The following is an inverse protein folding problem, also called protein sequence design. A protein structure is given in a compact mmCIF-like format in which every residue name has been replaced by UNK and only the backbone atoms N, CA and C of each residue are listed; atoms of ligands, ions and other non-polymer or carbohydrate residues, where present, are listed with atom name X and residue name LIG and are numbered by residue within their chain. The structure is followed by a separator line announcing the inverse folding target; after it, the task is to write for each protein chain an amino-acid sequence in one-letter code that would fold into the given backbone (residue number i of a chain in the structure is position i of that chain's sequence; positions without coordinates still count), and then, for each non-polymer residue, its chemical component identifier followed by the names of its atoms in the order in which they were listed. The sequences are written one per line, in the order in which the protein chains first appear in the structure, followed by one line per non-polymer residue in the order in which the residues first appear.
data_IF_350205928847
#
_entry.id   IF_350205928847
#
_cell.length_a   1.000
_cell.length_b   1.000
_cell.length_c   1.000
_cell.angle_alpha   90.00
_cell.angle_beta   90.00
_cell.angle_gamma   90.00
#
_symmetry.space_group_name_H-M   'P 1'
#
loop_
_entity.id
_entity.type
_entity.pdbx_description
1 polymer ?
#
# COMPACT_ATOMS: atom_id res chain seq x y z
N UNK A 1 -8.37 52.40 -92.01
CA UNK A 1 -7.68 53.15 -90.83
C UNK A 1 -7.82 52.53 -89.50
N UNK A 2 -6.78 52.35 -89.15
CA UNK A 2 -5.81 51.62 -87.61
C UNK A 2 -6.87 50.32 -87.26
N UNK A 3 -6.05 49.39 -86.87
CA UNK A 3 -4.90 48.77 -86.68
C UNK A 3 -5.55 47.20 -86.13
N UNK A 4 -4.57 46.21 -86.38
CA UNK A 4 -3.41 45.10 -85.63
C UNK A 4 -4.45 44.75 -84.89
N UNK A 5 -4.51 42.95 -84.78
CA UNK A 5 -3.58 41.98 -84.44
C UNK A 5 -3.42 41.71 -83.16
N UNK A 6 -3.56 40.29 -82.45
CA UNK A 6 -2.41 39.57 -82.75
C UNK A 6 -2.82 38.69 -81.84
N UNK A 7 -3.54 37.30 -81.57
CA UNK A 7 -2.37 35.89 -82.01
C UNK A 7 -2.59 35.18 -80.43
N UNK A 8 -2.76 33.78 -80.73
CA UNK A 8 -2.37 32.80 -80.33
C UNK A 8 -2.33 32.43 -78.50
N UNK A 9 -2.77 31.47 -77.91
CA UNK A 9 -1.98 29.98 -78.35
C UNK A 9 -2.76 29.27 -77.44
N UNK A 10 -3.88 27.86 -77.46
CA UNK A 10 -4.02 26.86 -77.75
C UNK A 10 -3.72 25.83 -77.03
N UNK A 11 -4.48 24.99 -76.54
CA UNK A 11 -4.53 23.09 -76.17
C UNK A 11 -3.80 22.91 -75.14
N UNK A 12 -4.79 22.19 -74.51
CA UNK A 12 -4.60 20.51 -74.12
C UNK A 12 -6.22 20.14 -73.62
N UNK A 13 -6.55 19.17 -74.56
CA UNK A 13 -7.06 17.75 -74.25
C UNK A 13 -7.68 17.65 -72.81
N UNK A 14 -9.41 16.94 -72.96
CA UNK A 14 -9.70 15.44 -72.71
C UNK A 14 -9.15 15.09 -71.55
N UNK A 15 -9.92 14.62 -70.68
CA UNK A 15 -10.68 13.16 -70.90
C UNK A 15 -12.42 12.98 -69.73
N UNK A 16 -13.46 12.96 -70.68
CA UNK A 16 -14.55 12.33 -69.99
C UNK A 16 -14.34 11.18 -69.22
N UNK A 17 -15.40 11.26 -68.15
CA UNK A 17 -15.78 9.99 -67.28
C UNK A 17 -17.05 10.30 -65.92
N UNK A 18 -17.42 9.25 -66.50
CA UNK A 18 -19.72 9.37 -66.20
C UNK A 18 -19.72 9.14 -64.71
N UNK A 19 -20.55 9.76 -63.83
CA UNK A 19 -20.66 9.11 -62.66
C UNK A 19 -21.38 7.48 -62.54
N UNK A 20 -20.50 7.06 -61.87
CA UNK A 20 -20.81 5.53 -60.66
C UNK A 20 -20.75 5.77 -59.66
N UNK A 21 -22.21 5.62 -58.98
CA UNK A 21 -22.16 5.81 -57.42
C UNK A 21 -22.36 3.76 -56.86
N UNK A 22 -21.36 3.87 -56.81
CA UNK A 22 -21.26 2.46 -55.67
C UNK A 22 -20.71 2.56 -54.61
N UNK A 23 -21.32 2.53 -53.68
CA UNK A 23 -21.01 1.50 -52.16
C UNK A 23 -19.60 2.48 -51.30
N UNK A 24 -19.97 3.59 -51.09
CA UNK A 24 -18.67 3.86 -49.83
C UNK A 24 -19.49 2.60 -48.22
N UNK A 25 -18.74 2.18 -48.52
CA UNK A 25 -18.11 1.37 -47.19
C UNK A 25 -17.39 2.10 -46.76
N UNK A 26 -17.73 2.80 -45.78
CA UNK A 26 -16.78 3.57 -45.21
C UNK A 26 -16.97 3.94 -43.39
N UNK A 27 -16.67 2.93 -42.53
CA UNK A 27 -16.11 3.27 -41.32
C UNK A 27 -17.54 3.30 -40.64
N UNK A 28 -17.28 2.12 -39.61
CA UNK A 28 -17.73 2.44 -38.39
C UNK A 28 -17.06 3.10 -37.42
N UNK A 29 -17.27 5.05 -37.49
CA UNK A 29 -17.30 5.71 -36.20
C UNK A 29 -17.48 5.01 -35.20
N UNK A 30 -16.96 3.95 -34.47
CA UNK A 30 -16.59 3.73 -33.06
C UNK A 30 -15.90 4.54 -32.90
N UNK A 31 -16.43 5.77 -31.97
CA UNK A 31 -15.66 6.73 -31.20
C UNK A 31 -15.09 6.23 -30.36
N UNK A 32 -13.81 5.83 -30.52
CA UNK A 32 -12.58 5.49 -29.73
C UNK A 32 -12.43 7.07 -28.38
N UNK A 33 -13.03 6.30 -27.77
CA UNK A 33 -12.56 6.68 -26.53
C UNK A 33 -11.00 6.43 -26.08
N UNK A 34 -10.72 7.64 -25.99
CA UNK A 34 -9.25 7.46 -26.62
C UNK A 34 -8.90 7.19 -25.00
N UNK A 35 -9.00 6.56 -24.18
CA UNK A 35 -8.50 6.13 -22.78
C UNK A 35 -7.18 6.98 -22.30
N UNK A 36 -7.83 8.24 -21.47
CA UNK A 36 -6.53 8.97 -21.20
C UNK A 36 -5.41 7.87 -20.23
N UNK A 37 -4.54 7.60 -20.59
CA UNK A 37 -3.58 6.35 -20.11
C UNK A 37 -2.51 6.77 -19.15
N UNK A 38 -2.79 7.80 -18.71
CA UNK A 38 -1.98 8.93 -17.63
C UNK A 38 -2.51 8.47 -16.45
N UNK A 39 -3.97 8.58 -16.29
CA UNK A 39 -4.86 7.59 -15.17
C UNK A 39 -4.64 6.62 -14.77
N UNK A 40 -4.33 5.55 -15.82
CA UNK A 40 -4.50 4.30 -15.24
C UNK A 40 -3.06 4.02 -14.24
N UNK A 41 -1.87 5.11 -14.73
CA UNK A 41 -0.14 4.78 -14.04
C UNK A 41 -1.06 5.44 -12.88
N UNK A 42 -0.44 4.68 -11.46
CA UNK A 42 -0.78 4.05 -10.28
C UNK A 42 -0.88 3.33 -9.33
N UNK A 43 -0.88 3.24 -8.41
CA UNK A 43 -1.20 2.16 -7.44
C UNK A 43 -2.94 2.39 -6.97
N UNK A 44 -3.62 1.14 -7.02
CA UNK A 44 -5.11 0.60 -7.10
C UNK A 44 -4.78 0.09 -6.16
N UNK A 45 -6.23 -0.47 -4.98
CA UNK A 45 -6.40 -0.67 -3.77
C UNK A 45 -7.82 -0.89 -3.58
N UNK A 46 -8.13 -2.67 -3.38
CA UNK A 46 -9.21 -3.20 -2.78
C UNK A 46 -8.99 -3.45 -1.38
N UNK A 47 -10.21 -3.10 -0.76
CA UNK A 47 -10.10 -3.55 0.50
C UNK A 47 -11.43 -4.79 1.02
N UNK A 48 -11.32 -5.95 1.41
CA UNK A 48 -12.39 -6.62 2.06
C UNK A 48 -12.71 -6.02 3.56
N UNK A 49 -13.32 -5.25 3.92
CA UNK A 49 -13.57 -5.42 5.74
C UNK A 49 -14.87 -5.33 5.87
N UNK A 50 -15.93 -6.22 5.16
CA UNK A 50 -16.71 -7.29 5.49
C UNK A 50 -17.17 -7.10 6.80
N UNK A 51 -16.49 -8.00 7.38
CA UNK A 51 -16.16 -8.52 8.95
C UNK A 51 -16.61 -7.11 9.77
N UNK A 52 -16.52 -5.61 9.39
CA UNK A 52 -16.22 -4.53 10.20
C UNK A 52 -14.89 -4.99 11.42
N UNK A 53 -13.87 -5.45 11.56
CA UNK A 53 -12.60 -5.96 12.15
C UNK A 53 -11.88 -4.29 12.23
N UNK A 54 -10.83 -4.68 13.02
CA UNK A 54 -9.98 -3.52 13.23
C UNK A 54 -8.71 -3.53 11.70
N UNK A 55 -8.54 -5.25 11.69
CA UNK A 55 -7.96 -5.66 10.81
C UNK A 55 -9.04 -6.51 9.11
N UNK A 56 -8.69 -5.94 8.09
CA UNK A 56 -9.11 -5.97 6.90
C UNK A 56 -9.19 -7.50 6.66
N UNK A 57 -10.06 -8.23 6.05
CA UNK A 57 -9.86 -9.81 6.10
C UNK A 57 -8.79 -9.79 4.26
N UNK A 58 -8.82 -8.92 3.58
CA UNK A 58 -8.20 -9.35 2.19
C UNK A 58 -7.42 -8.17 1.68
N UNK A 59 -6.87 -7.33 1.42
CA UNK A 59 -6.09 -6.37 0.73
C UNK A 59 -5.27 -6.80 -0.41
N UNK A 60 -6.08 -6.20 -1.47
CA UNK A 60 -5.38 -6.57 -3.04
C UNK A 60 -4.84 -5.26 -3.47
N UNK A 61 -3.83 -5.01 -3.98
CA UNK A 61 -2.72 -4.04 -4.66
C UNK A 61 -2.25 -4.09 -5.95
N UNK A 62 -2.81 -3.06 -6.78
CA UNK A 62 -2.00 -3.29 -8.12
C UNK A 62 -1.33 -2.06 -8.60
N UNK A 63 -0.08 -2.01 -8.45
CA UNK A 63 0.63 -0.91 -8.78
C UNK A 63 1.66 -0.68 -10.27
N UNK A 64 0.50 0.11 -11.15
CA UNK A 64 0.92 0.28 -12.36
C UNK A 64 1.74 1.17 -12.49
N UNK A 65 3.17 0.12 -12.70
CA UNK A 65 4.41 1.38 -12.97
C UNK A 65 4.80 2.04 -14.00
N UNK A 66 4.35 1.48 -15.13
CA UNK A 66 4.82 1.77 -16.45
C UNK A 66 4.20 1.78 -17.66
N UNK A 67 3.49 2.58 -18.51
CA UNK A 67 3.05 2.62 -19.11
C UNK A 67 4.26 2.85 -20.88
N UNK A 68 4.43 1.68 -22.10
CA UNK A 68 4.42 1.94 -23.28
C UNK A 68 4.32 1.22 -24.05
N UNK A 69 3.95 1.65 -25.59
CA UNK A 69 3.47 0.94 -26.49
C UNK A 69 1.90 0.32 -26.04
N UNK A 70 1.23 0.36 -25.60
CA UNK A 70 -0.10 -0.63 -25.33
C UNK A 70 0.32 -1.49 -24.06
N UNK A 71 1.95 -1.28 -23.24
CA UNK A 71 1.99 -2.47 -22.65
C UNK A 71 2.05 -1.60 -21.28
N UNK A 72 1.28 -2.56 -20.13
CA UNK A 72 2.04 -2.37 -19.09
C UNK A 72 2.89 -3.40 -18.31
N UNK A 73 3.55 -2.31 -17.29
CA UNK A 73 4.19 -3.49 -16.25
C UNK A 73 3.91 -3.29 -15.01
N UNK A 74 3.12 -3.88 -14.07
CA UNK A 74 2.79 -3.72 -13.11
C UNK A 74 3.26 -4.82 -11.55
N UNK A 75 3.38 -4.90 -10.74
CA UNK A 75 3.34 -5.52 -9.47
C UNK A 75 1.95 -5.21 -8.57
N UNK A 76 1.34 -6.48 -8.02
CA UNK A 76 0.64 -7.00 -7.73
C UNK A 76 1.12 -6.75 -6.02
N UNK A 77 0.38 -6.84 -4.60
CA UNK A 77 0.06 -7.18 -3.28
C UNK A 77 -1.07 -8.35 -2.94
N UNK A 78 -1.30 -9.17 -2.48
CA UNK A 78 -2.39 -9.69 -1.90
C UNK A 78 -2.07 -10.37 -0.54
N UNK A 79 -2.80 -9.85 0.28
CA UNK A 79 -2.86 -10.26 1.82
C UNK A 79 -4.80 -10.75 2.07
N UNK A 80 -4.15 -12.15 2.12
CA UNK A 80 -5.45 -12.99 2.86
C UNK A 80 -5.55 -13.26 4.08
N UNK A 81 -6.76 -13.62 4.78
CA UNK A 81 -6.37 -14.16 5.97
C UNK A 81 -6.21 -13.09 6.81
N UNK A 82 -6.56 -12.00 7.17
CA UNK A 82 -5.93 -11.11 8.12
C UNK A 82 -4.73 -11.11 8.35
N UNK A 83 -4.02 -11.03 7.29
CA UNK A 83 -2.32 -11.35 6.86
C UNK A 83 -1.49 -12.45 6.75
N UNK A 84 -2.44 -13.42 7.27
CA UNK A 84 -2.18 -15.08 7.45
C UNK A 84 -1.26 -15.36 6.03
N UNK A 85 -1.74 -15.33 5.03
CA UNK A 85 -1.37 -15.11 3.80
C UNK A 85 -1.23 -14.06 3.19
N UNK A 86 -0.13 -14.14 2.43
CA UNK A 86 0.72 -12.65 1.60
C UNK A 86 1.42 -13.36 0.57
N UNK A 87 1.01 -12.87 -0.76
CA UNK A 87 1.25 -12.95 -1.93
C UNK A 87 2.02 -11.22 -2.30
N UNK A 88 3.16 -11.20 -1.57
CA UNK A 88 3.67 -10.06 -2.09
C UNK A 88 5.40 -10.12 -2.17
N UNK A 89 6.16 -8.98 -2.97
CA UNK A 89 7.73 -8.84 -2.73
C UNK A 89 7.85 -7.25 -2.15
N UNK A 90 8.73 -7.31 -1.49
CA UNK A 90 9.64 -6.52 -0.99
C UNK A 90 10.12 -5.97 -1.79
N UNK A 91 11.01 -6.27 -2.69
CA UNK A 91 11.94 -6.05 -4.41
C UNK A 91 10.57 -5.40 -5.29
N UNK A 92 11.37 -4.58 -5.97
CA UNK A 92 10.33 -4.09 -7.01
C UNK A 92 10.55 -5.30 -8.17
N UNK A 93 9.78 -5.92 -8.36
CA UNK A 93 10.25 -7.46 -9.24
C UNK A 93 8.38 -7.18 -9.89
N UNK A 94 8.29 -6.45 -10.79
CA UNK A 94 7.38 -6.74 -11.42
C UNK A 94 6.65 -7.96 -11.81
N UNK A 95 5.46 -8.58 -11.41
CA UNK A 95 4.99 -9.67 -11.42
C UNK A 95 3.90 -9.94 -12.40
N UNK A 96 3.60 -8.35 -12.65
CA UNK A 96 1.98 -8.40 -13.71
C UNK A 96 2.57 -7.89 -15.06
N UNK A 97 2.71 -8.31 -16.29
CA UNK A 97 2.91 -8.26 -17.59
C UNK A 97 1.44 -7.67 -18.15
N UNK A 98 0.92 -6.42 -19.16
CA UNK A 98 -0.12 -6.26 -19.40
C UNK A 98 -0.27 -5.46 -20.62
N UNK A 99 -0.85 -6.03 -21.70
CA UNK A 99 -1.76 -5.67 -22.84
C UNK A 99 -2.71 -4.97 -23.03
N UNK A 100 -2.60 -3.48 -23.57
CA UNK A 100 -4.39 -2.80 -23.23
C UNK A 100 -4.73 -2.96 -24.88
N UNK A 101 -6.16 -2.90 -24.74
CA UNK A 101 -7.03 -3.15 -25.95
C UNK A 101 -8.07 -2.70 -25.76
N UNK A 102 -8.54 -1.28 -26.33
CA UNK A 102 -9.70 -0.44 -25.74
C UNK A 102 -9.64 -0.49 -24.30
N UNK A 103 -11.15 -0.66 -23.85
CA UNK A 103 -11.23 -0.42 -22.33
C UNK A 103 -10.73 -1.30 -21.33
N UNK A 104 -10.23 -2.44 -21.96
CA UNK A 104 -9.29 -3.58 -21.20
C UNK A 104 -8.09 -3.83 -21.18
N UNK A 105 -7.58 -4.48 -19.95
CA UNK A 105 -6.01 -4.37 -20.00
C UNK A 105 -6.23 -6.67 -19.80
N UNK A 106 -5.23 -6.93 -21.11
CA UNK A 106 -4.96 -8.06 -20.60
C UNK A 106 -3.85 -8.53 -19.92
N UNK A 107 -3.93 -9.20 -19.01
CA UNK A 107 -2.86 -9.56 -18.28
C UNK A 107 -2.06 -10.93 -18.26
N UNK A 108 -0.63 -11.30 -17.93
CA UNK A 108 0.07 -12.23 -17.53
C UNK A 108 0.21 -11.80 -15.97
N UNK A 109 -0.01 -13.01 -15.19
CA UNK A 109 0.74 -12.38 -13.83
C UNK A 109 1.35 -13.67 -12.94
N UNK A 110 2.31 -13.51 -12.73
CA UNK A 110 3.32 -14.51 -11.31
C UNK A 110 2.81 -14.37 -9.96
N UNK A 111 2.09 -15.33 -9.45
CA UNK A 111 2.56 -15.35 -7.76
C UNK A 111 4.10 -15.30 -6.98
N UNK A 112 4.25 -14.32 -6.08
CA UNK A 112 5.25 -13.99 -5.25
C UNK A 112 5.39 -15.57 -4.37
N UNK A 113 4.37 -16.01 -4.42
CA UNK A 113 4.11 -17.26 -3.56
C UNK A 113 4.99 -18.34 -4.32
N UNK A 114 4.08 -19.47 -4.95
CA UNK A 114 4.65 -20.30 -5.53
C UNK A 114 3.83 -20.39 -7.12
N UNK A 115 2.70 -19.60 -7.10
CA UNK A 115 1.46 -19.97 -8.75
C UNK A 115 2.67 -19.21 -9.97
N UNK A 116 2.08 -19.52 -10.91
CA UNK A 116 3.00 -18.94 -12.39
C UNK A 116 1.82 -19.47 -12.88
N UNK A 117 2.13 -18.70 -14.37
CA UNK A 117 1.15 -18.45 -15.29
C UNK A 117 -0.40 -18.29 -15.32
N UNK A 118 -0.22 -17.33 -14.43
CA UNK A 118 -1.79 -16.76 -14.73
C UNK A 118 -2.19 -15.87 -15.57
N UNK A 119 -3.79 -15.52 -15.91
CA UNK A 119 -4.66 -14.46 -16.42
C UNK A 119 -5.23 -13.96 -15.73
N UNK A 120 -5.24 -12.54 -16.17
CA UNK A 120 -6.42 -11.48 -15.51
C UNK A 120 -6.93 -10.29 -16.60
N UNK A 121 -7.77 -10.01 -16.77
CA UNK A 121 -8.25 -8.98 -17.16
C UNK A 121 -8.86 -7.62 -16.02
N UNK A 122 -8.49 -6.82 -16.69
CA UNK A 122 -8.92 -5.22 -16.23
C UNK A 122 -9.86 -4.83 -17.12
N UNK A 123 -11.36 -4.12 -16.33
CA UNK A 123 -12.06 -3.48 -17.31
C UNK A 123 -11.50 -1.97 -16.61
N UNK A 124 -11.41 -1.06 -17.31
CA UNK A 124 -11.31 0.08 -17.06
C UNK A 124 -12.40 1.31 -17.07
N UNK A 125 -12.96 1.86 -15.92
CA UNK A 125 -13.84 2.66 -15.67
C UNK A 125 -12.93 4.22 -15.57
N UNK A 126 -13.62 5.16 -15.37
CA UNK A 126 -13.36 6.29 -15.14
C UNK A 126 -13.10 6.22 -13.33
N UNK A 127 -13.62 5.46 -12.28
CA UNK A 127 -13.16 6.25 -11.07
C UNK A 127 -12.17 4.66 -10.52
N UNK A 128 -12.66 3.81 -10.97
CA UNK A 128 -11.91 2.54 -10.95
C UNK A 128 -11.60 1.42 -11.68
N UNK A 129 -10.90 0.61 -11.19
CA UNK A 129 -10.58 -0.77 -12.20
C UNK A 129 -11.36 -2.06 -11.89
N UNK A 130 -12.13 -2.84 -12.72
CA UNK A 130 -12.07 -4.37 -12.47
C UNK A 130 -11.68 -5.25 -12.70
N UNK A 131 -10.36 -5.72 -12.10
CA UNK A 131 -9.93 -6.71 -11.95
C UNK A 131 -10.75 -8.02 -11.74
N UNK A 132 -9.91 -9.12 -12.82
CA UNK A 132 -10.38 -10.32 -12.78
C UNK A 132 -9.89 -11.42 -13.50
N UNK A 133 -9.64 -12.84 -12.27
CA UNK A 133 -8.73 -13.70 -12.89
C UNK A 133 -9.63 -14.49 -14.27
N UNK A 134 -8.81 -14.39 -15.74
CA UNK A 134 -9.54 -15.09 -16.45
C UNK A 134 -9.12 -16.66 -16.62
N UNK A 135 -8.04 -17.00 -15.66
CA UNK A 135 -7.21 -18.22 -15.95
C UNK A 135 -6.03 -18.03 -14.45
N UNK A 136 -6.63 -19.43 -13.85
CA UNK A 136 -5.60 -19.34 -12.47
C UNK A 136 -4.36 -19.64 -12.54
N UNK A 137 -3.35 -19.20 -12.16
CA UNK A 137 -2.39 -19.75 -11.70
C UNK A 137 -1.62 -21.47 -11.60
N UNK A 138 -0.99 -21.98 -11.80
CA UNK A 138 -0.59 -23.03 -11.51
C UNK A 138 0.29 -23.17 -10.22
N UNK A 139 -0.19 -23.69 -9.14
CA UNK A 139 0.78 -23.70 -8.18
C UNK A 139 -0.21 -22.26 -7.08
N UNK A 140 -0.20 -22.13 -5.73
CA UNK A 140 -0.42 -21.28 -5.03
C UNK A 140 -0.19 -19.81 -5.31
N UNK A 141 -1.69 -19.27 -4.60
CA UNK A 141 -1.55 -17.99 -5.52
C UNK A 141 -2.92 -17.28 -4.33
N UNK A 142 -2.48 -15.75 -4.14
CA UNK A 142 -3.70 -15.28 -2.99
C UNK A 142 -4.50 -13.70 -3.73
N UNK A 143 -4.20 -13.81 -4.77
CA UNK A 143 -4.46 -12.56 -5.50
C UNK A 143 -5.87 -12.66 -6.04
N UNK A 144 -7.28 -12.26 -5.65
CA UNK A 144 -8.65 -12.48 -5.56
C UNK A 144 -9.07 -12.90 -6.97
N UNK A 145 -10.09 -13.95 -6.94
CA UNK A 145 -10.93 -14.00 -8.72
C UNK A 145 -11.22 -12.68 -8.82
N UNK A 146 -11.84 -11.63 -8.70
CA UNK A 146 -12.03 -10.71 -9.18
C UNK A 146 -12.19 -9.29 -7.84
N UNK A 147 -12.12 -8.13 -7.69
CA UNK A 147 -12.16 -6.81 -7.19
C UNK A 147 -11.93 -5.53 -7.82
N UNK A 148 -13.03 -4.73 -7.60
CA UNK A 148 -12.96 -3.36 -7.57
C UNK A 148 -11.92 -2.55 -6.64
N UNK A 149 -11.10 -2.41 -7.43
CA UNK A 149 -9.97 -1.40 -7.09
C UNK A 149 -9.95 0.33 -7.54
N UNK A 150 -9.55 1.13 -6.44
CA UNK A 150 -9.77 2.22 -6.28
C UNK A 150 -8.46 2.80 -6.40
N UNK A 151 -8.30 3.98 -7.26
CA UNK A 151 -7.19 4.59 -7.16
C UNK A 151 -6.69 5.21 -5.48
N UNK A 152 -5.56 5.15 -5.22
CA UNK A 152 -5.08 5.32 -3.66
C UNK A 152 -4.46 6.82 -3.97
N UNK A 153 -5.01 7.83 -3.25
CA UNK A 153 -4.67 8.90 -3.46
C UNK A 153 -3.19 9.12 -2.83
N UNK A 154 -2.34 10.06 -3.57
CA UNK A 154 -0.87 10.44 -3.19
C UNK A 154 -1.32 12.19 -2.16
N UNK A 155 -0.73 11.39 -1.25
CA UNK A 155 -0.65 12.60 0.06
C UNK A 155 0.49 13.33 -0.79
N UNK A 156 0.14 14.84 -1.07
CA UNK A 156 0.91 15.56 -1.01
C UNK A 156 1.91 16.33 -0.09
N UNK A 157 2.57 15.84 0.05
CA UNK A 157 3.68 16.75 1.25
C UNK A 157 3.53 18.36 0.61
N UNK A 158 2.88 19.15 1.43
CA UNK A 158 3.00 20.76 0.79
C UNK A 158 4.51 21.50 2.31
N UNK A 159 4.88 22.06 1.40
CA UNK A 159 6.40 22.72 1.63
C UNK A 159 5.63 24.09 1.70
N UNK A 160 4.89 24.27 3.18
CA UNK A 160 4.55 26.04 4.11
C UNK A 160 5.46 26.51 5.07
N UNK A 161 6.57 27.05 4.59
CA UNK A 161 7.39 27.98 5.54
C UNK A 161 6.66 28.61 5.84
N UNK A 162 6.58 28.44 7.38
CA UNK A 162 6.84 29.52 8.39
C UNK A 162 7.00 29.30 10.18
N UNK A 163 7.59 30.05 10.82
CA UNK A 163 8.59 29.70 11.71
C UNK A 163 7.87 29.83 13.15
N UNK A 164 7.92 28.21 13.52
CA UNK A 164 8.09 27.69 14.74
C UNK A 164 8.76 26.43 14.85
N UNK A 165 9.55 26.69 16.64
CA UNK A 165 10.88 25.38 16.44
C UNK A 165 10.15 23.72 16.46
N UNK A 166 9.88 23.41 15.04
CA UNK A 166 8.86 21.88 14.83
C UNK A 166 10.52 21.34 14.92
N UNK A 167 10.64 20.66 15.76
CA UNK A 167 12.06 19.30 15.68
C UNK A 167 11.15 18.68 14.02
N UNK A 168 12.18 18.60 13.62
CA UNK A 168 12.43 17.46 12.39
C UNK A 168 11.76 16.26 12.47
N UNK A 169 10.32 15.67 12.08
CA UNK A 169 9.50 14.84 12.67
C UNK A 169 9.65 13.27 11.75
N UNK A 170 10.64 13.32 11.89
CA UNK A 170 11.02 11.96 11.53
C UNK A 170 12.30 11.24 11.38
N UNK A 171 12.91 11.51 12.40
CA UNK A 171 14.10 11.06 13.15
C UNK A 171 13.78 9.88 14.16
N UNK A 172 14.48 8.77 13.74
CA UNK A 172 14.59 7.10 14.51
C UNK A 172 14.81 7.81 15.71
N UNK A 173 14.09 7.19 17.06
CA UNK A 173 14.83 6.94 18.18
C UNK A 173 16.42 5.86 18.08
N UNK A 174 17.03 6.76 18.71
CA UNK A 174 18.79 5.73 19.00
C UNK A 174 18.41 4.46 19.83
N UNK A 175 18.88 3.13 19.11
CA UNK A 175 18.46 1.92 19.63
C UNK A 175 19.80 1.72 20.07
N UNK A 176 19.87 0.80 21.82
CA UNK A 176 18.89 -0.29 22.20
C UNK A 176 17.86 0.97 23.19
N UNK A 177 16.73 0.51 23.27
CA UNK A 177 16.29 1.48 24.46
C UNK A 177 15.53 0.37 25.16
N UNK A 178 15.01 1.18 26.68
CA UNK A 178 13.99 0.28 27.18
C UNK A 178 12.69 1.25 27.91
N UNK A 179 11.93 0.44 28.45
CA UNK A 179 11.37 1.59 29.42
C UNK A 179 11.87 2.37 30.32
N UNK A 180 12.78 2.06 30.99
CA UNK A 180 13.23 3.20 31.75
C UNK A 180 14.23 4.23 31.15
N UNK A 181 14.37 4.01 30.31
CA UNK A 181 15.41 5.50 29.01
C UNK A 181 13.62 6.20 28.72
N UNK A 182 12.75 5.50 28.56
CA UNK A 182 11.56 6.27 27.86
C UNK A 182 10.63 7.23 28.91
N UNK A 183 11.15 7.01 29.92
CA UNK A 183 10.75 7.32 31.41
C UNK A 183 11.29 8.11 32.09
N UNK A 184 12.61 8.29 31.52
CA UNK A 184 13.67 9.22 32.57
C UNK A 184 13.43 10.95 31.66
N UNK A 185 13.27 11.72 32.33
CA UNK A 185 12.67 13.32 32.18
C UNK A 185 13.77 13.53 31.07
N UNK A 186 15.22 13.14 31.89
CA UNK A 186 16.58 13.58 31.19
C UNK A 186 16.66 13.43 29.64
N UNK A 187 16.02 12.54 29.19
CA UNK A 187 16.48 12.24 27.91
C UNK A 187 15.20 12.34 26.75
N UNK A 188 15.17 13.06 26.02
CA UNK A 188 14.11 13.38 24.77
C UNK A 188 14.44 12.61 23.88
N UNK A 189 13.44 12.29 23.57
CA UNK A 189 12.98 11.57 22.02
C UNK A 189 12.61 12.45 21.09
N UNK A 190 12.39 12.13 20.03
CA UNK A 190 11.31 12.56 18.90
C UNK A 190 10.86 11.73 18.53
N UNK A 191 9.41 12.69 19.41
CA UNK A 191 7.88 12.19 18.79
C UNK A 191 7.57 12.92 17.24
N UNK A 192 6.94 11.81 16.43
CA UNK A 192 5.89 12.08 15.58
C UNK A 192 4.91 12.24 15.88
N UNK A 193 4.51 13.64 14.43
CA UNK A 193 2.87 13.74 14.67
C UNK A 193 2.17 12.79 13.84
N UNK A 194 2.03 11.84 14.23
CA UNK A 194 1.08 10.88 13.87
C UNK A 194 0.11 10.02 14.91
N UNK A 195 -0.80 10.23 14.23
CA UNK A 195 -2.36 9.65 14.98
C UNK A 195 -2.66 8.44 14.62
N UNK A 196 -2.30 7.34 15.88
CA UNK A 196 -2.51 6.06 15.71
C UNK A 196 -3.53 5.17 16.90
N UNK A 197 -4.72 4.94 16.46
CA UNK A 197 -5.14 4.28 16.98
C UNK A 197 -5.20 3.13 17.28
N UNK A 198 -5.46 3.11 18.68
CA UNK A 198 -5.31 1.09 18.92
C UNK A 198 -5.94 1.10 20.16
N UNK A 199 -7.42 -0.23 19.85
CA UNK A 199 -8.24 -0.21 20.49
C UNK A 199 -9.68 0.85 21.21
N UNK A 200 -9.62 1.49 20.22
CA UNK A 200 -10.25 2.75 19.93
C UNK A 200 -9.60 4.25 20.99
N UNK A 201 -8.42 3.54 21.06
CA UNK A 201 -7.64 4.69 21.96
C UNK A 201 -6.65 5.41 21.22
N UNK A 202 -6.32 6.66 21.23
CA UNK A 202 -5.36 7.33 20.64
C UNK A 202 -4.58 7.36 21.24
N UNK A 203 -2.83 7.30 20.93
CA UNK A 203 -1.63 7.23 21.53
C UNK A 203 -0.81 8.55 21.60
N UNK A 204 -1.31 8.27 23.20
CA UNK A 204 -0.47 9.49 23.78
C UNK A 204 0.52 10.50 23.06
N UNK A 205 1.65 9.45 23.09
CA UNK A 205 3.17 9.35 22.30
C UNK A 205 3.02 8.52 21.18
N UNK A 206 4.01 8.91 19.93
CA UNK A 206 4.26 7.82 19.04
C UNK A 206 6.13 8.02 19.02
N UNK A 207 6.50 7.16 18.86
CA UNK A 207 8.19 7.27 18.31
C UNK A 207 8.21 6.27 17.31
N UNK A 208 9.34 7.17 16.49
CA UNK A 208 9.95 5.88 15.11
C UNK A 208 10.93 4.88 15.89
N UNK A 209 10.75 3.90 15.40
CA UNK A 209 11.72 3.25 15.92
C UNK A 209 13.01 2.69 14.23
N UNK A 210 11.85 2.82 13.29
CA UNK A 210 12.10 2.23 12.03
C UNK A 210 11.76 2.97 11.00
N UNK A 211 11.72 2.41 9.55
CA UNK A 211 10.70 3.54 8.63
C UNK A 211 9.23 2.66 8.67
N UNK A 212 8.82 1.83 8.83
CA UNK A 212 7.56 1.31 8.96
C UNK A 212 7.24 0.71 10.59
N UNK A 213 7.94 0.84 11.65
CA UNK A 213 8.16 0.73 13.04
C UNK A 213 7.93 1.56 13.83
N UNK A 214 6.63 2.01 14.77
CA UNK A 214 6.75 2.55 15.62
C UNK A 214 6.81 2.34 17.19
N UNK A 215 6.94 3.06 18.46
CA UNK A 215 6.75 2.65 19.50
C UNK A 215 5.50 3.81 19.75
N UNK A 216 4.46 3.16 20.39
CA UNK A 216 3.51 3.63 20.98
C UNK A 216 3.50 3.87 22.47
N UNK A 217 3.22 4.89 23.20
CA UNK A 217 2.63 5.16 24.32
C UNK A 217 1.19 5.56 24.33
N UNK A 218 0.52 4.90 25.82
CA UNK A 218 -0.58 5.58 26.04
C UNK A 218 -0.65 5.59 27.55
N UNK A 219 -1.50 6.92 27.65
CA UNK A 219 -1.51 7.32 29.07
C UNK A 219 -2.77 7.47 29.75
N UNK A 220 -3.38 6.59 30.57
CA UNK A 220 -4.18 6.79 31.44
C UNK A 220 -4.31 5.93 32.49
N UNK A 221 -5.62 4.80 33.37
CA UNK A 221 -5.46 4.08 34.18
C UNK A 221 -4.88 3.05 34.45
N UNK A 222 -4.64 2.40 32.86
CA UNK A 222 -3.29 1.83 33.23
C UNK A 222 -2.43 1.81 31.83
N UNK A 223 -1.38 2.26 32.24
CA UNK A 223 -0.24 2.70 31.23
C UNK A 223 0.25 1.57 30.60
N UNK A 224 0.26 1.71 28.83
CA UNK A 224 0.66 0.77 27.84
C UNK A 224 1.47 0.95 26.72
N UNK A 225 2.43 0.20 26.55
CA UNK A 225 3.22 0.21 25.34
C UNK A 225 3.15 -0.69 24.11
N UNK A 226 3.05 0.15 23.23
CA UNK A 226 2.90 -1.33 21.78
C UNK A 226 3.75 -0.64 20.78
N UNK A 227 4.48 -1.65 20.41
CA UNK A 227 5.28 -1.76 18.76
C UNK A 227 4.39 -1.98 17.94
N UNK A 228 4.72 -1.52 17.24
CA UNK A 228 3.22 -1.55 16.01
C UNK A 228 4.01 -1.38 14.62
N UNK A 229 3.70 -1.98 13.52
CA UNK A 229 4.36 -1.94 12.61
C UNK A 229 3.26 -1.95 11.21
N UNK A 230 3.73 -0.62 9.89
CA UNK A 230 2.81 -0.22 9.03
C UNK A 230 3.07 -0.76 7.62
N UNK A 231 2.37 -1.47 6.73
CA UNK A 231 2.88 -2.32 5.54
C UNK A 231 1.92 -1.23 4.67
N UNK A 232 2.21 -0.74 3.85
CA UNK A 232 1.40 0.08 2.96
C UNK A 232 0.89 1.19 3.34
N UNK A 233 0.93 1.82 4.64
CA UNK A 233 0.41 2.83 5.55
C UNK A 233 -0.82 2.31 6.05
N UNK A 234 -0.76 0.95 5.95
CA UNK A 234 -1.39 0.07 6.91
C UNK A 234 -1.23 0.09 8.01
N UNK A 235 -1.82 -0.13 9.43
CA UNK A 235 -1.19 -0.98 10.90
C UNK A 235 -1.52 -2.37 10.05
N UNK A 236 -0.14 -2.75 10.29
CA UNK A 236 -0.52 -4.54 9.67
C UNK A 236 0.49 -5.29 11.65
N UNK A 237 1.11 -5.15 11.98
CA UNK A 237 1.09 -5.47 13.40
C UNK A 237 1.07 -4.86 14.80
N UNK A 238 1.01 -5.29 15.87
CA UNK A 238 0.80 -4.95 17.29
C UNK A 238 1.35 -5.68 18.33
N UNK A 239 2.33 -5.41 18.59
CA UNK A 239 2.39 -6.04 20.01
C UNK A 239 2.68 -5.07 21.15
N UNK A 240 1.79 -5.68 22.37
CA UNK A 240 1.85 -5.14 23.17
C UNK A 240 3.38 -5.39 23.94
N UNK A 241 4.35 -4.36 24.26
CA UNK A 241 5.41 -4.34 24.78
C UNK A 241 5.58 -4.07 26.37
N UNK A 242 4.75 -3.24 26.89
CA UNK A 242 4.74 -2.70 28.05
C UNK A 242 3.27 -2.47 28.67
N UNK A 243 3.00 -2.76 30.05
CA UNK A 243 2.11 -2.90 31.06
C UNK A 243 1.93 -2.82 32.33
N UNK A 244 1.87 -2.09 32.98
CA UNK A 244 1.57 -1.99 34.46
C UNK A 244 -0.23 -1.97 35.06
N UNK A 245 -0.35 -3.11 35.55
CA UNK A 245 -1.42 -3.45 36.20
C UNK A 245 -1.46 -3.92 37.70
N UNK A 246 -2.59 -3.41 38.54
CA UNK A 246 -2.42 -3.61 39.59
C UNK A 246 -4.15 -4.16 40.11
N UNK A 247 -3.97 -5.54 40.33
CA UNK A 247 -5.40 -6.45 40.77
C UNK A 247 -5.44 -6.70 42.30
N UNK A 248 -6.19 -6.66 42.88
CA UNK A 248 -7.00 -7.34 44.01
C UNK A 248 -7.57 -8.23 44.14
N UNK A 249 -7.24 -9.30 44.45
CA UNK A 249 -7.98 -10.73 44.36
C UNK A 249 -8.99 -10.69 45.81
N UNK A 250 -9.86 -11.41 45.39
CA UNK A 250 -10.82 -11.53 46.34
C UNK A 250 -10.89 -11.62 47.33
N UNK A 251 -9.52 -11.81 48.46
CA UNK A 251 -9.06 -12.03 49.59
C UNK A 251 -8.16 -10.64 49.77
N UNK A 252 -8.87 -9.48 49.19
CA UNK A 252 -8.38 -8.34 49.42
C UNK A 252 -6.22 -7.99 48.91
N UNK A 253 -5.91 -9.50 48.67
CA UNK A 253 -4.19 -9.10 48.27
C UNK A 253 -4.21 -8.04 46.97
N UNK A 254 -3.47 -7.04 47.31
CA UNK A 254 -2.87 -6.33 45.94
C UNK A 254 -1.97 -7.44 44.99
N UNK A 255 -1.72 -7.34 44.25
CA UNK A 255 -0.96 -7.81 43.24
C UNK A 255 -0.77 -7.17 41.99
N UNK A 256 0.28 -6.62 41.79
CA UNK A 256 0.69 -6.14 40.72
C UNK A 256 1.76 -6.71 39.42
N UNK A 257 0.98 -6.52 38.21
CA UNK A 257 1.27 -7.53 37.29
C UNK A 257 2.46 -6.80 36.37
N UNK A 258 3.49 -6.59 35.64
CA UNK A 258 4.53 -5.79 34.79
C UNK A 258 5.24 -6.17 33.82
N UNK A 259 5.06 -5.66 32.58
CA UNK A 259 5.26 -6.22 31.11
C UNK A 259 6.25 -5.04 31.02
N UNK A 260 8.08 -5.73 31.44
CA UNK A 260 8.76 -4.80 31.15
C UNK A 260 9.38 -4.79 29.69
N UNK A 261 9.97 -4.27 28.77
CA UNK A 261 10.72 -4.30 27.94
C UNK A 261 12.12 -4.24 27.46
N UNK A 262 13.00 -4.37 26.80
CA UNK A 262 14.08 -3.97 25.63
C UNK A 262 14.30 -4.20 24.56
N UNK A 263 14.40 -2.87 23.67
CA UNK A 263 14.53 -3.07 22.11
C UNK A 263 15.84 -3.15 21.94
N UNK A 264 16.62 -4.26 21.19
CA UNK A 264 18.08 -3.97 20.75
C UNK A 264 18.71 -2.82 19.32
N UNK A 265 19.50 -3.01 18.55
CA UNK A 265 19.87 -2.27 17.66
C UNK A 265 19.36 -2.93 16.85
N UNK A 266 18.97 -4.33 16.41
CA UNK A 266 18.37 -5.10 15.56
C UNK A 266 16.84 -5.50 16.21
N UNK A 267 15.78 -4.51 16.02
CA UNK A 267 14.83 -4.88 16.04
C UNK A 267 14.24 -5.63 17.01
N UNK A 268 15.57 -6.48 17.80
CA UNK A 268 14.88 -7.46 18.75
C UNK A 268 14.05 -7.20 19.80
N UNK A 269 12.88 -7.74 20.21
CA UNK A 269 12.41 -7.87 21.25
C UNK A 269 12.45 -8.47 22.80
N UNK A 270 12.75 -7.88 24.12
CA UNK A 270 13.07 -9.24 25.08
C UNK A 270 11.56 -8.21 26.16
N UNK A 271 10.80 -9.24 26.28
CA UNK A 271 9.65 -8.82 27.37
C UNK A 271 9.94 -9.75 28.40
N UNK A 272 9.95 -9.31 29.53
CA UNK A 272 9.96 -9.78 30.83
C UNK A 272 8.75 -9.57 31.76
N UNK A 273 8.02 -10.45 32.05
CA UNK A 273 6.32 -10.61 32.70
C UNK A 273 6.66 -10.76 34.07
N UNK A 274 5.94 -10.18 35.18
CA UNK A 274 6.59 -9.97 36.12
C UNK A 274 5.13 -9.70 36.88
N UNK A 275 5.34 -10.51 38.42
CA UNK A 275 4.09 -10.36 39.55
C UNK A 275 4.99 -9.78 40.50
N UNK A 276 4.57 -8.55 41.15
CA UNK A 276 5.22 -8.12 41.78
C UNK A 276 6.80 -8.06 42.04
N UNK A 277 8.08 -9.00 42.60
CA UNK A 277 9.31 -8.77 42.68
C UNK A 277 9.68 -10.26 41.33
N UNK A 278 8.94 -10.91 41.14
CA UNK A 278 9.26 -12.17 41.05
C UNK A 278 8.63 -12.43 39.11
N UNK A 279 9.48 -12.90 38.25
CA UNK A 279 9.82 -12.83 37.03
C UNK A 279 8.77 -14.32 37.35
N UNK A 280 7.68 -14.10 36.32
CA UNK A 280 7.57 -15.18 35.73
C UNK A 280 7.52 -16.03 34.28
N UNK A 281 7.76 -14.70 33.27
CA UNK A 281 8.36 -15.41 32.67
C UNK A 281 8.94 -14.23 31.14
N UNK A 282 9.52 -14.79 30.47
CA UNK A 282 10.65 -14.23 29.52
C UNK A 282 10.35 -14.41 28.42
N UNK A 283 9.80 -13.87 27.09
CA UNK A 283 9.73 -13.67 25.73
C UNK A 283 10.52 -13.02 24.95
N UNK A 284 10.75 -13.39 23.60
CA UNK A 284 11.66 -12.79 22.65
C UNK A 284 10.88 -12.51 21.28
N UNK A 285 11.31 -11.46 20.46
CA UNK A 285 10.50 -11.18 19.05
C UNK A 285 11.19 -10.44 18.33
N UNK A 286 11.28 -11.12 17.03
CA UNK A 286 11.81 -10.28 16.16
C UNK A 286 11.41 -9.15 15.66
N UNK A 287 11.31 -8.15 15.09
CA UNK A 287 10.72 -6.98 13.90
C UNK A 287 11.50 -7.15 12.95
N UNK A 288 10.85 -7.85 11.67
CA UNK A 288 11.31 -7.38 10.57
C UNK A 288 10.80 -5.87 10.09
N UNK A 289 11.45 -5.11 9.71
CA UNK A 289 10.45 -3.93 9.87
C UNK A 289 10.23 -3.63 8.04
N UNK A 290 11.12 -4.02 7.14
CA UNK A 290 10.70 -4.50 5.92
C UNK A 290 9.66 -4.58 5.93
N UNK A 291 9.17 -6.14 6.24
CA UNK A 291 8.23 -6.81 6.27
C UNK A 291 7.01 -6.68 6.98
N UNK A 292 7.28 -5.43 8.15
CA UNK A 292 6.15 -5.66 9.25
C UNK A 292 6.17 -6.57 10.15
N UNK A 293 6.67 -7.36 9.52
CA UNK A 293 6.22 -8.78 10.37
C UNK A 293 7.30 -9.13 12.29
N UNK A 294 6.08 -9.78 13.07
CA UNK A 294 6.69 -9.61 14.10
C UNK A 294 6.76 -11.05 14.85
N UNK A 295 8.12 -11.61 14.84
CA UNK A 295 7.92 -13.16 15.26
C UNK A 295 8.33 -13.49 16.01
N UNK A 296 7.54 -14.65 16.96
CA UNK A 296 8.17 -14.87 18.20
C UNK A 296 9.46 -16.05 18.21
N UNK A 297 10.69 -15.57 18.80
CA UNK A 297 11.19 -16.40 19.12
C UNK A 297 11.71 -17.35 20.24
N UNK A 298 11.88 -18.72 19.06
CA UNK A 298 11.71 -19.88 20.33
C UNK A 298 12.97 -20.02 21.66
#
# INVERSE_FOLDING_TARGET
MVKKNFILLISFLFFIGCKKSDAQTLSDKKQKSEINTSKIVGIWEYIDNSNKKDIPNEIFTLNIKNYKNDSITAQYCAIEDRGNKIDCSNEENNNVKGIIKGHKIYLSFNSFFEGKDGKAEIEIHNEYLLWKVTKSPIGKYYAPSQAKLYKKEKKVQENIQDNKATVNSEANIILPISKDDLLNPDIQFPIIDKKIIIEGSEASSVYKLANNTFLLWFDGDNERWYVVTFVNNQLFNKLLIGKSETIESENGKIIDNYIDFNIDKNLKIKLKYSTGKKIKKIESYQINDQTGIIEKLL
#
